data_IF_280921351434
#
_entry.id   IF_280921351434
#
_cell.length_a   1.000
_cell.length_b   1.000
_cell.length_c   1.000
_cell.angle_alpha   90.00
_cell.angle_beta   90.00
_cell.angle_gamma   90.00
#
_symmetry.space_group_name_H-M   'P 1'
#
loop_
_entity.id
_entity.type
_entity.pdbx_description
1 polymer ?
#
# COMPACT_ATOMS: atom_id res chain seq x y z
N UNK A 1 -7.39 -3.53 -13.73
CA UNK A 1 -7.08 -3.23 -12.75
C UNK A 1 -7.42 -2.44 -12.29
N UNK A 2 -8.22 -1.86 -11.35
CA UNK A 2 -8.48 -0.05 -11.02
C UNK A 2 -7.47 0.00 -9.56
N UNK A 3 -7.12 0.76 -9.10
CA UNK A 3 -6.86 1.20 -7.56
C UNK A 3 -7.72 2.54 -6.94
N UNK A 4 -8.48 1.95 -5.42
CA UNK A 4 -8.42 3.33 -4.74
C UNK A 4 -7.49 4.19 -4.47
N UNK A 5 -7.45 4.86 -5.12
CA UNK A 5 -6.72 6.08 -4.24
C UNK A 5 -6.93 7.28 -3.75
N UNK A 6 -6.71 7.69 -3.00
CA UNK A 6 -7.16 9.49 -2.63
C UNK A 6 -6.87 10.29 -3.49
N UNK A 7 -7.80 11.21 -3.64
CA UNK A 7 -8.39 12.01 -4.53
C UNK A 7 -6.80 13.11 -4.85
N UNK A 8 -6.35 13.53 -3.56
CA UNK A 8 -5.42 14.01 -3.98
C UNK A 8 -3.80 13.45 -5.03
N UNK A 9 -4.12 12.43 -4.64
CA UNK A 9 -3.22 11.67 -5.51
C UNK A 9 -3.43 12.00 -7.25
N UNK A 10 -4.70 12.18 -7.66
CA UNK A 10 -5.09 12.22 -9.07
C UNK A 10 -5.04 13.62 -9.47
N UNK A 11 -4.72 14.89 -8.04
CA UNK A 11 -4.74 16.41 -8.65
C UNK A 11 -2.75 16.18 -8.37
N UNK A 12 -2.03 15.66 -7.94
CA UNK A 12 -0.81 15.95 -8.24
C UNK A 12 -0.01 15.58 -10.01
N UNK A 13 0.47 16.65 -10.33
CA UNK A 13 0.98 16.65 -11.86
C UNK A 13 1.67 15.85 -12.61
N UNK A 14 2.39 14.78 -11.54
CA UNK A 14 2.81 13.35 -12.29
C UNK A 14 2.67 12.40 -12.26
N UNK A 15 1.99 12.02 -11.38
CA UNK A 15 1.04 10.71 -10.74
C UNK A 15 -0.22 11.15 -11.46
N UNK A 16 -1.26 11.87 -11.48
CA UNK A 16 -2.42 12.17 -11.53
C UNK A 16 -3.15 11.97 -13.20
N UNK A 17 -2.13 12.40 -14.26
CA UNK A 17 -2.17 11.90 -15.35
C UNK A 17 -2.09 10.28 -15.44
N UNK A 18 -0.67 9.53 -15.31
CA UNK A 18 -1.37 8.16 -14.64
C UNK A 18 -2.25 7.39 -14.11
N UNK A 19 -2.98 8.12 -13.06
CA UNK A 19 -3.84 7.01 -12.24
C UNK A 19 -5.37 7.53 -12.84
N UNK A 20 -5.48 8.56 -13.97
CA UNK A 20 -6.59 8.93 -14.27
C UNK A 20 -6.40 7.95 -15.84
N UNK A 21 -5.26 7.70 -16.65
CA UNK A 21 -5.26 6.70 -17.86
C UNK A 21 -5.05 5.50 -17.49
N UNK A 22 -5.51 5.11 -16.07
CA UNK A 22 -5.50 3.57 -16.15
C UNK A 22 -6.61 3.86 -15.24
N UNK A 23 -7.47 4.35 -15.36
CA UNK A 23 -8.74 4.41 -14.25
C UNK A 23 -9.87 3.91 -13.05
N UNK A 24 -8.09 4.49 -12.65
CA UNK A 24 -8.25 4.64 -10.86
C UNK A 24 -9.53 5.25 -10.39
N UNK A 25 -10.15 4.73 -8.78
CA UNK A 25 -11.16 5.01 -8.19
C UNK A 25 -10.52 6.26 -7.51
N UNK A 26 -10.44 7.35 -7.84
CA UNK A 26 -10.66 8.74 -7.06
C UNK A 26 -11.31 8.66 -5.78
N UNK A 27 -10.98 8.42 -4.19
CA UNK A 27 -11.75 8.40 -3.18
C UNK A 27 -11.39 9.99 -2.38
N UNK A 28 -12.11 10.51 -2.58
CA UNK A 28 -12.24 11.96 -1.98
C UNK A 28 -12.97 11.30 -0.42
N UNK A 29 -12.72 11.73 0.68
CA UNK A 29 -13.42 12.39 2.18
C UNK A 29 -14.95 12.41 2.00
N UNK A 30 -15.74 13.88 0.91
CA UNK A 30 -16.47 14.75 1.03
C UNK A 30 -17.30 13.56 -0.02
N UNK A 31 -16.98 12.70 -0.86
CA UNK A 31 -17.67 12.02 -2.17
C UNK A 31 -17.71 10.61 -2.11
N UNK A 32 -16.88 10.10 -0.44
CA UNK A 32 -16.16 8.86 -0.15
C UNK A 32 -17.50 7.62 -0.90
N UNK A 33 -19.00 8.01 -0.83
CA UNK A 33 -19.90 7.00 -0.90
C UNK A 33 -19.92 6.51 -2.57
N UNK A 34 -19.61 7.79 -3.40
CA UNK A 34 -19.65 7.47 -4.62
C UNK A 34 -18.53 6.66 -4.90
N UNK A 35 -17.61 6.68 -5.00
CA UNK A 35 -15.69 5.85 -4.90
C UNK A 35 -16.32 4.62 -4.76
N UNK A 36 -17.00 4.12 -3.33
CA UNK A 36 -17.50 3.05 -2.61
C UNK A 36 -18.45 2.08 -3.64
N UNK A 37 -19.74 3.00 -4.19
CA UNK A 37 -20.63 2.75 -4.72
C UNK A 37 -19.98 1.70 -6.39
N UNK A 38 -19.01 2.96 -7.14
CA UNK A 38 -17.77 2.61 -7.85
C UNK A 38 -17.28 1.15 -7.86
N UNK A 39 -16.92 1.29 -6.18
CA UNK A 39 -15.79 -0.28 -6.57
C UNK A 39 -16.53 -1.44 -5.60
N UNK A 40 -17.81 -1.25 -5.62
CA UNK A 40 -18.76 -2.34 -5.49
C UNK A 40 -19.70 -2.89 -7.06
N UNK A 41 -19.33 -1.62 -7.65
CA UNK A 41 -20.07 -2.29 -8.92
C UNK A 41 -19.04 -2.65 -9.96
N UNK A 42 -17.85 -2.21 -9.55
CA UNK A 42 -16.63 -2.97 -10.61
C UNK A 42 -16.43 -4.49 -10.27
N UNK A 43 -16.19 -4.58 -8.89
CA UNK A 43 -16.07 -5.79 -8.36
C UNK A 43 -17.38 -6.76 -8.91
N UNK A 44 -18.47 -6.17 -8.53
CA UNK A 44 -19.55 -7.32 -8.69
C UNK A 44 -19.42 -7.56 -10.52
N UNK A 45 -19.31 -6.69 -10.91
CA UNK A 45 -18.78 -7.31 -12.45
C UNK A 45 -17.23 -8.07 -13.30
N UNK A 46 -16.96 -7.98 -11.97
CA UNK A 46 -15.73 -9.46 -12.09
C UNK A 46 -14.67 -8.45 -12.02
N UNK A 47 -14.12 -7.25 -11.82
CA UNK A 47 -12.77 -6.41 -12.31
C UNK A 47 -12.08 -6.02 -10.86
N UNK A 48 -11.19 -6.37 -11.01
CA UNK A 48 -9.73 -5.86 -9.77
C UNK A 48 -9.88 -4.96 -9.35
N UNK A 49 -10.16 -4.83 -8.01
CA UNK A 49 -9.91 -3.36 -7.55
C UNK A 49 -8.82 -3.46 -6.29
N UNK A 50 -7.64 -3.01 -6.35
CA UNK A 50 -6.22 -2.84 -5.40
C UNK A 50 -6.84 -1.51 -4.54
N UNK A 51 -6.40 -1.78 -3.45
CA UNK A 51 -6.86 -1.07 -1.84
C UNK A 51 -5.24 -0.82 -1.77
N UNK A 52 -5.35 0.32 -1.04
CA UNK A 52 -3.79 0.54 0.06
C UNK A 52 -4.40 1.00 1.45
N UNK A 53 -4.47 0.24 2.10
CA UNK A 53 -5.46 0.14 3.47
C UNK A 53 -4.85 1.19 4.60
N UNK A 54 -3.50 1.31 4.30
CA UNK A 54 -2.14 1.88 4.98
C UNK A 54 -2.76 3.72 4.91
N UNK A 55 -3.52 3.80 3.55
CA UNK A 55 -3.79 5.18 3.60
C UNK A 55 -2.46 6.27 2.58
N UNK A 56 -1.41 6.09 3.02
CA UNK A 56 -0.69 6.65 3.19
C UNK A 56 1.01 5.95 2.59
N UNK A 57 2.05 6.39 2.08
CA UNK A 57 3.25 5.78 1.77
C UNK A 57 4.10 5.81 3.38
N UNK A 58 4.29 4.87 4.18
CA UNK A 58 4.83 4.88 5.38
C UNK A 58 6.71 5.24 5.14
N UNK A 59 6.96 6.28 5.89
CA UNK A 59 8.54 6.78 5.47
C UNK A 59 9.17 5.57 6.57
N UNK A 60 8.88 4.78 7.53
CA UNK A 60 9.36 4.02 7.98
C UNK A 60 9.51 2.96 7.33
N UNK A 61 9.16 2.56 6.19
CA UNK A 61 8.99 1.26 5.54
C UNK A 61 8.58 0.25 6.12
N UNK A 62 7.47 0.18 7.34
CA UNK A 62 7.11 -0.79 7.76
C UNK A 62 5.05 -0.26 7.70
N UNK A 63 4.68 -1.51 7.82
CA UNK A 63 3.33 -1.50 7.71
C UNK A 63 2.30 -0.65 9.07
N UNK A 64 1.82 1.06 8.37
CA UNK A 64 0.91 1.47 9.64
C UNK A 64 -0.36 0.58 9.83
N UNK A 65 -1.33 1.08 10.68
CA UNK A 65 -2.64 0.59 10.96
C UNK A 65 -3.22 0.79 9.68
N UNK A 66 -4.17 -0.79 9.38
CA UNK A 66 -5.04 -0.47 8.50
C UNK A 66 -6.81 -0.50 8.66
N UNK A 67 -6.72 0.32 7.72
CA UNK A 67 -8.21 0.69 7.77
C UNK A 67 -9.67 -0.04 7.20
N UNK A 68 -10.49 -0.30 7.75
CA UNK A 68 -11.10 -1.60 8.06
C UNK A 68 -12.19 -1.38 6.30
N UNK A 69 -12.18 -0.47 5.46
CA UNK A 69 -12.83 0.00 4.02
C UNK A 69 -12.79 -1.04 3.39
N UNK A 70 -11.83 -1.83 3.07
CA UNK A 70 -11.05 -3.15 1.86
C UNK A 70 -11.96 -3.73 2.58
N UNK A 71 -11.93 -4.53 4.00
CA UNK A 71 -12.65 -5.41 4.61
C UNK A 71 -14.27 -5.31 4.19
N UNK A 72 -14.61 -3.83 4.22
CA UNK A 72 -16.15 -3.65 4.24
C UNK A 72 -16.78 -3.97 2.66
N UNK A 73 -15.46 -3.47 1.93
CA UNK A 73 -15.78 -3.63 0.66
C UNK A 73 -16.14 -4.99 -0.08
N UNK A 74 -14.97 -5.82 0.37
CA UNK A 74 -14.98 -7.08 -0.08
C UNK A 74 -16.17 -7.90 0.61
N UNK A 75 -16.82 -7.52 1.85
CA UNK A 75 -17.97 -8.34 2.56
C UNK A 75 -19.33 -8.53 1.55
N UNK A 76 -19.12 -6.54 0.99
CA UNK A 76 -20.49 -6.69 0.67
C UNK A 76 -20.41 -6.40 -0.90
N UNK A 77 -19.44 -6.92 -1.47
CA UNK A 77 -18.96 -7.46 -2.75
C UNK A 77 -19.21 -9.22 -2.96
N UNK A 78 -19.04 -9.88 -1.74
CA UNK A 78 -18.98 -11.12 -1.52
C UNK A 78 -17.55 -11.83 -1.81
N UNK A 79 -16.86 -11.28 -2.47
CA UNK A 79 -15.66 -11.74 -2.96
C UNK A 79 -14.01 -11.80 -1.79
N UNK A 80 -13.34 -12.18 -2.15
CA UNK A 80 -12.31 -12.63 -1.27
C UNK A 80 -10.85 -11.21 -1.43
N UNK A 81 -10.44 -11.25 -0.56
CA UNK A 81 -8.99 -10.43 -0.31
C UNK A 81 -7.93 -11.12 -0.58
N UNK A 82 -7.01 -10.58 -1.58
CA UNK A 82 -5.48 -10.77 -1.89
C UNK A 82 -4.60 -10.41 -1.30
N UNK A 83 -3.84 -10.77 -0.21
CA UNK A 83 -2.67 -9.74 0.40
C UNK A 83 -1.60 -9.99 -0.41
N UNK A 84 -0.96 -8.63 -0.87
CA UNK A 84 0.20 -8.13 -0.75
C UNK A 84 0.95 -7.47 -0.59
N UNK A 85 2.65 -7.60 -0.40
CA UNK A 85 3.52 -6.83 -0.27
C UNK A 85 4.08 -6.29 -1.45
N UNK A 86 4.65 -5.32 -1.26
CA UNK A 86 5.49 -4.49 -2.79
C UNK A 86 6.81 -4.14 -1.87
N UNK A 87 8.12 -4.52 -2.02
CA UNK A 87 9.43 -3.81 -1.61
C UNK A 87 10.37 -3.30 -2.66
N UNK A 88 11.36 -2.15 -2.40
CA UNK A 88 11.89 -1.45 -3.35
C UNK A 88 11.44 -0.38 -4.29
N UNK A 89 10.10 -0.15 -4.37
CA UNK A 89 9.86 1.12 -4.90
C UNK A 89 9.78 2.12 -4.46
N UNK A 90 10.15 2.29 -3.01
CA UNK A 90 10.73 3.02 -2.07
C UNK A 90 11.99 3.82 -2.87
N UNK A 91 13.18 2.89 -3.05
CA UNK A 91 13.96 3.47 -3.51
C UNK A 91 14.30 4.47 -5.00
N UNK A 92 13.20 3.94 -6.11
CA UNK A 92 12.60 4.79 -7.19
C UNK A 92 12.06 6.16 -6.82
N UNK A 93 11.17 6.16 -5.67
CA UNK A 93 10.51 7.03 -5.84
C UNK A 93 9.96 7.24 -4.24
N UNK A 94 10.29 8.50 -3.16
CA UNK A 94 9.62 8.21 -1.48
C UNK A 94 9.91 9.54 -1.44
N UNK A 95 8.95 9.91 -0.17
CA UNK A 95 8.59 11.35 0.41
C UNK A 95 10.32 11.45 1.00
N UNK A 96 10.93 12.66 0.61
CA UNK A 96 12.05 13.20 1.55
C UNK A 96 13.24 12.58 0.63
N UNK A 97 13.06 12.00 -0.57
CA UNK A 97 14.37 11.40 -0.68
C UNK A 97 14.50 11.55 -2.69
N UNK A 98 15.51 12.10 -3.53
CA UNK A 98 15.63 12.28 -4.65
C UNK A 98 14.58 11.49 -5.71
N UNK A 99 14.39 12.14 -6.53
CA UNK A 99 13.78 10.32 -7.87
C UNK A 99 14.72 10.13 -8.32
N UNK A 100 14.66 8.42 -8.51
CA UNK A 100 15.39 8.10 -9.10
C UNK A 100 15.02 7.06 -10.25
N UNK A 101 14.41 8.06 -11.10
CA UNK A 101 13.73 7.20 -12.37
C UNK A 101 15.60 7.25 -13.40
N UNK A 102 16.66 6.80 -13.40
CA UNK A 102 17.35 6.73 -14.29
C UNK A 102 17.54 5.04 -14.51
N UNK A 103 17.49 4.20 -14.98
CA UNK A 103 18.23 3.22 -15.37
C UNK A 103 18.98 2.68 -14.54
N UNK A 104 18.66 2.41 -13.16
CA UNK A 104 19.20 2.32 -11.72
C UNK A 104 19.11 0.35 -11.40
N UNK A 105 18.69 -0.09 -12.19
CA UNK A 105 17.86 -1.79 -12.18
C UNK A 105 17.95 -2.28 -10.89
N UNK A 106 16.62 -1.20 -10.61
CA UNK A 106 16.66 -1.31 -8.70
C UNK A 106 15.49 -2.03 -8.48
N UNK A 107 15.60 -3.72 -8.28
CA UNK A 107 14.71 -4.72 -7.87
C UNK A 107 13.80 -4.09 -7.57
N UNK A 108 12.57 -4.50 -7.85
CA UNK A 108 11.06 -4.24 -7.38
C UNK A 108 10.72 -5.68 -7.13
N UNK A 109 10.46 -6.21 -5.92
CA UNK A 109 10.01 -7.10 -5.51
C UNK A 109 8.56 -7.43 -4.92
N UNK A 110 7.08 -8.07 -5.77
CA UNK A 110 6.04 -8.17 -5.16
C UNK A 110 5.68 -9.65 -4.54
N UNK A 111 5.56 -9.90 -3.92
CA UNK A 111 4.87 -11.04 -3.11
C UNK A 111 3.00 -11.26 -3.01
N UNK A 112 2.61 -11.98 -3.11
CA UNK A 112 1.48 -11.88 -3.77
C UNK A 112 0.96 -13.39 -2.31
N UNK A 113 -0.08 -13.18 -1.74
CA UNK A 113 -0.24 -14.24 -0.74
C UNK A 113 -1.47 -15.24 -0.79
N UNK A 114 -1.92 -15.89 0.16
CA UNK A 114 -3.55 -16.60 -0.14
C UNK A 114 -4.77 -15.81 -0.24
N UNK A 115 -5.55 -15.81 -0.81
CA UNK A 115 -7.03 -15.62 -0.61
C UNK A 115 -7.24 -15.71 0.64
N UNK A 116 -7.55 -14.62 0.91
CA UNK A 116 -8.59 -14.24 2.26
C UNK A 116 -10.02 -14.03 2.19
N UNK A 117 -11.03 -14.91 2.82
CA UNK A 117 -12.50 -14.77 3.07
C UNK A 117 -13.02 -13.93 3.29
N UNK A 118 -13.62 -12.53 3.02
CA UNK A 118 -14.63 -11.53 3.43
C UNK A 118 -15.99 -11.95 3.67
N UNK A 119 -16.16 -13.42 4.38
CA UNK A 119 -17.65 -13.36 5.05
C UNK A 119 -18.35 -12.20 5.83
N UNK A 120 -19.15 -12.36 5.37
CA UNK A 120 -20.33 -10.98 6.05
C UNK A 120 -20.57 -11.18 7.68
N UNK A 121 -20.43 -12.52 8.12
CA UNK A 121 -21.16 -13.21 9.76
C UNK A 121 -19.47 -12.73 10.49
N UNK A 122 -18.42 -11.86 9.94
CA UNK A 122 -17.18 -11.70 11.11
C UNK A 122 -17.28 -10.19 11.02
N UNK A 123 -16.51 -9.89 12.13
CA UNK A 123 -16.50 -8.43 12.30
C UNK A 123 -15.05 -7.81 11.47
N UNK A 124 -15.40 -6.31 10.78
CA UNK A 124 -14.68 -6.10 9.99
C UNK A 124 -13.34 -5.99 9.86
N UNK A 125 -12.87 -5.53 11.25
CA UNK A 125 -11.62 -5.59 12.21
C UNK A 125 -10.95 -6.38 12.67
N UNK A 126 -11.74 -8.01 12.50
CA UNK A 126 -10.87 -9.08 12.71
C UNK A 126 -10.46 -9.55 11.56
N UNK A 127 -11.07 -9.27 10.16
CA UNK A 127 -10.47 -9.52 8.93
C UNK A 127 -9.70 -8.33 8.79
N UNK A 128 -9.64 -7.37 9.01
CA UNK A 128 -8.25 -6.26 8.96
C UNK A 128 -7.27 -6.15 9.05
N UNK A 129 -7.30 -6.97 10.60
CA UNK A 129 -6.18 -7.63 11.40
C UNK A 129 -5.57 -8.69 10.62
N UNK A 130 -6.17 -9.61 11.09
CA UNK A 130 -5.90 -10.92 9.68
C UNK A 130 -5.20 -10.85 8.55
N UNK A 131 -5.75 -9.88 7.58
CA UNK A 131 -5.11 -9.55 6.19
C UNK A 131 -3.90 -8.40 6.03
N UNK A 132 -3.85 -7.71 7.57
CA UNK A 132 -2.40 -7.34 8.40
C UNK A 132 -1.46 -7.91 8.53
N UNK A 133 -1.39 -8.92 9.55
CA UNK A 133 -0.64 -9.85 9.63
C UNK A 133 -0.07 -10.83 8.34
N UNK A 134 -0.85 -11.34 7.34
CA UNK A 134 -0.82 -11.93 6.14
C UNK A 134 0.33 -10.77 5.51
N UNK A 135 -0.02 -9.57 5.11
CA UNK A 135 0.65 -8.55 4.25
C UNK A 135 2.28 -8.07 5.63
N UNK A 136 2.06 -8.41 6.46
CA UNK A 136 3.22 -8.29 7.21
C UNK A 136 4.37 -9.36 7.36
N UNK A 137 3.87 -10.72 7.15
CA UNK A 137 4.96 -11.75 6.62
C UNK A 137 4.70 -11.53 5.17
N UNK A 138 4.67 -11.22 4.27
CA UNK A 138 4.75 -11.02 2.96
C UNK A 138 5.65 -9.84 2.77
N UNK A 139 5.90 -9.04 3.55
CA UNK A 139 6.87 -7.79 3.34
C UNK A 139 8.11 -8.24 4.03
N UNK A 140 8.16 -8.78 5.13
CA UNK A 140 9.16 -9.48 5.65
C UNK A 140 10.01 -10.20 4.90
N UNK A 141 9.09 -11.50 4.42
CA UNK A 141 9.47 -12.08 2.86
C UNK A 141 10.62 -10.96 2.21
N UNK A 142 9.66 -10.48 1.71
CA UNK A 142 10.14 -9.31 0.84
C UNK A 142 11.38 -8.87 0.78
N UNK A 143 11.71 -8.48 2.20
CA UNK A 143 12.90 -7.78 2.73
C UNK A 143 13.87 -8.94 2.73
N UNK A 144 13.44 -9.52 3.48
CA UNK A 144 14.28 -10.87 3.71
C UNK A 144 15.38 -11.94 2.77
N UNK A 145 14.73 -11.71 1.65
CA UNK A 145 15.17 -12.31 -0.02
C UNK A 145 15.33 -11.44 -0.89
N UNK A 146 15.51 -10.05 -0.53
CA UNK A 146 15.68 -8.83 -1.20
C UNK A 146 17.27 -8.96 -1.67
N UNK A 147 17.54 -9.28 -3.25
CA UNK A 147 18.92 -9.16 -3.52
C UNK A 147 19.91 -8.05 -3.76
N UNK A 148 19.55 -7.27 -3.16
CA UNK A 148 20.63 -5.70 -3.04
C UNK A 148 20.60 -5.77 -1.63
N UNK A 149 21.94 -5.41 -1.01
CA UNK A 149 22.36 -4.54 0.30
C UNK A 149 23.07 -3.83 -0.33
N UNK A 150 22.89 -2.67 1.23
CA UNK A 150 23.39 -1.78 1.61
C UNK A 150 24.71 -1.41 0.56
N UNK A 151 25.34 -0.42 -0.14
CA UNK A 151 26.95 -0.10 -0.70
C UNK A 151 27.95 0.16 0.34
N UNK A 152 27.20 0.98 1.38
CA UNK A 152 27.46 1.26 2.93
C UNK A 152 26.95 1.94 3.48
N UNK A 153 27.34 2.51 5.00
CA UNK A 153 26.40 3.71 6.34
C UNK A 153 25.84 4.60 5.17
N UNK A 154 26.15 4.92 4.37
CA UNK A 154 24.96 6.05 3.87
C UNK A 154 24.03 5.78 2.40
N UNK A 155 24.17 4.45 2.29
CA UNK A 155 23.19 3.69 1.60
C UNK A 155 22.44 2.76 2.62
N UNK A 156 22.09 3.42 3.88
CA UNK A 156 20.71 2.63 4.52
C UNK A 156 19.61 3.28 4.56
N UNK A 157 19.42 3.91 4.25
CA UNK A 157 18.00 4.87 4.44
C UNK A 157 17.58 4.09 4.08
N UNK A 158 17.05 3.82 3.22
CA UNK A 158 15.85 2.90 2.83
C UNK A 158 15.59 1.52 3.08
N UNK A 159 16.59 1.25 4.03
CA UNK A 159 15.83 0.20 5.21
C UNK A 159 15.24 0.35 6.46
N UNK A 160 14.38 -0.73 7.04
CA UNK A 160 13.47 -0.09 7.91
C UNK A 160 14.84 -0.01 9.10
N UNK A 161 14.83 0.93 10.54
CA UNK A 161 15.38 0.57 11.21
C UNK A 161 15.81 -0.84 12.17
N UNK A 162 14.72 -1.50 12.00
CA UNK A 162 14.54 -2.89 13.00
C UNK A 162 15.58 -3.44 11.74
N UNK A 163 15.91 -3.55 10.62
CA UNK A 163 16.77 -4.08 9.94
C UNK A 163 18.22 -3.88 9.63
N UNK A 164 18.60 -2.57 10.52
CA UNK A 164 19.59 -2.04 10.80
C UNK A 164 19.97 -0.80 9.60
N UNK A 165 18.69 -0.45 8.88
CA UNK A 165 18.35 0.79 7.89
C UNK A 165 18.48 1.63 9.11
N UNK A 166 18.81 2.96 8.17
CA UNK A 166 18.34 4.68 8.72
C UNK A 166 17.31 5.17 8.86
N UNK A 167 16.03 4.33 8.11
CA UNK A 167 14.75 5.05 7.72
C UNK A 167 14.25 5.42 8.80
N UNK A 168 13.36 6.64 9.33
CA UNK A 168 12.97 6.51 10.51
C UNK A 168 11.66 5.65 11.31
N UNK A 169 12.00 5.43 12.43
CA UNK A 169 11.29 5.03 13.38
C UNK A 169 9.74 5.49 12.68
N UNK A 170 8.75 4.58 12.73
CA UNK A 170 7.33 4.71 12.90
C UNK A 170 7.22 5.68 14.71
N UNK A 171 7.40 5.67 15.23
CA UNK A 171 7.48 6.46 16.33
C UNK A 171 8.04 8.27 16.11
N UNK A 172 9.00 8.37 15.34
CA UNK A 172 9.79 9.12 14.56
C UNK A 172 9.01 9.70 13.54
N UNK A 173 7.85 9.21 12.72
CA UNK A 173 7.12 9.67 11.68
C UNK A 173 5.74 10.14 12.05
N UNK A 174 5.27 9.87 13.60
CA UNK A 174 3.96 9.66 13.54
C UNK A 174 4.58 11.50 14.57
N UNK A 175 5.55 11.39 15.44
CA UNK A 175 5.96 12.71 15.74
C UNK A 175 5.99 14.08 14.56
N UNK A 176 6.76 13.93 13.94
CA UNK A 176 7.04 14.76 12.72
C UNK A 176 5.45 15.20 11.86
N UNK A 177 4.46 13.84 11.72
CA UNK A 177 2.90 14.06 11.25
C UNK A 177 2.24 15.03 12.09
N UNK A 178 2.47 15.22 13.58
CA UNK A 178 1.66 15.98 14.37
C UNK A 178 2.10 17.39 14.27
N UNK A 179 3.01 17.90 13.87
CA UNK A 179 3.85 18.90 13.49
C UNK A 179 3.17 19.44 12.08
#
# INVERSE_FOLDING_TARGET
MRFMAKESVFRHRVSGPLMRGMKHIPVDRKQGEAAYEHALRSLRSGEIVGVFPEATISQSFTLKSFKSGAARLAQEAGVPLIPMAVWGTQRLWTKGHPRNFKRSHTPITIRVGEALEASKDKYAGAITRQLRERVQELLEAAQRAYPVRPKGPDDTWWMPAHLGGTAPTPEQVRQAEAH
#
